data_IF_062460779448
#
_entry.id   IF_062460779448
#
_cell.length_a   1.000
_cell.length_b   1.000
_cell.length_c   1.000
_cell.angle_alpha   90.00
_cell.angle_beta   90.00
_cell.angle_gamma   90.00
#
_symmetry.space_group_name_H-M   'P 1'
#
loop_
_entity.id
_entity.type
_entity.pdbx_description
1 polymer ?
#
# COMPACT_ATOMS: atom_id res chain seq x y z
N UNK A 1 2.27 13.32 5.26
CA UNK A 1 2.38 12.29 4.31
C UNK A 1 1.96 12.05 2.79
N UNK A 2 0.51 12.56 3.56
CA UNK A 2 -0.48 11.99 1.68
C UNK A 2 0.05 13.49 0.43
N UNK A 3 0.52 14.36 1.01
CA UNK A 3 0.91 15.68 0.13
C UNK A 3 2.26 15.41 -0.79
N UNK A 4 3.48 14.72 -0.21
CA UNK A 4 4.32 14.49 -1.00
C UNK A 4 3.77 13.13 -2.04
N UNK A 5 2.92 12.59 -1.97
CA UNK A 5 2.93 12.12 -3.16
C UNK A 5 1.93 12.33 -4.34
N UNK A 6 0.81 12.83 -4.26
CA UNK A 6 -0.29 13.98 -5.24
C UNK A 6 0.74 14.72 -5.98
N UNK A 7 2.06 15.72 -5.13
CA UNK A 7 2.90 16.46 -6.25
C UNK A 7 3.29 15.67 -7.43
N UNK A 8 4.28 14.34 -7.02
CA UNK A 8 5.16 13.88 -7.59
C UNK A 8 4.64 12.99 -9.00
N UNK A 9 3.95 12.01 -8.60
CA UNK A 9 3.82 10.85 -9.48
C UNK A 9 2.21 11.39 -10.44
N UNK A 10 1.25 10.52 -9.56
CA UNK A 10 -0.23 10.54 -10.29
C UNK A 10 -1.50 10.21 -9.49
N UNK A 11 -2.48 10.92 -9.85
CA UNK A 11 -3.79 10.94 -9.16
C UNK A 11 -4.52 9.48 -8.67
N UNK A 12 -3.63 8.59 -7.72
CA UNK A 12 -3.60 7.30 -7.63
C UNK A 12 -5.26 7.66 -6.86
N UNK A 13 -5.98 7.08 -7.30
CA UNK A 13 -7.50 7.43 -6.63
C UNK A 13 -7.30 5.82 -5.63
N UNK A 14 -8.55 5.55 -4.33
CA UNK A 14 -8.07 5.25 -3.08
C UNK A 14 -8.36 3.56 -3.59
N UNK A 15 -8.72 3.30 -4.43
CA UNK A 15 -9.26 2.31 -5.20
C UNK A 15 -8.21 1.30 -5.43
N UNK A 16 -7.82 2.35 -6.76
CA UNK A 16 -6.06 1.79 -7.36
C UNK A 16 -4.84 1.86 -6.72
N UNK A 17 -4.74 2.38 -5.55
CA UNK A 17 -4.26 1.73 -4.28
C UNK A 17 -4.30 1.04 -3.04
N UNK A 18 -5.85 0.49 -3.10
CA UNK A 18 -5.92 -0.62 -2.53
C UNK A 18 -5.49 -1.56 -2.78
N UNK A 19 -5.63 -2.21 -4.91
CA UNK A 19 -5.68 -3.18 -5.80
C UNK A 19 -4.05 -3.17 -5.40
N UNK A 20 -3.08 -1.90 -5.16
CA UNK A 20 -1.61 -2.41 -5.38
C UNK A 20 -0.81 -3.53 -4.11
N UNK A 21 -1.95 -2.33 -2.45
CA UNK A 21 -1.55 -2.91 -1.42
C UNK A 21 -1.72 -4.43 -1.32
N UNK A 22 -3.39 -5.03 -2.00
CA UNK A 22 -3.77 -6.43 -2.20
C UNK A 22 -2.80 -7.44 -3.23
N UNK A 23 -2.05 -7.01 -4.18
CA UNK A 23 -0.98 -7.05 -4.48
C UNK A 23 0.16 -7.45 -4.06
N UNK A 24 0.23 -6.88 -3.34
CA UNK A 24 1.67 -6.89 -2.24
C UNK A 24 1.40 -7.87 -1.07
N UNK A 25 0.47 -8.38 -1.03
CA UNK A 25 0.22 -9.61 -0.27
C UNK A 25 -0.19 -10.75 -0.82
N UNK A 26 -0.62 -10.83 -2.05
CA UNK A 26 -1.04 -11.66 -2.53
C UNK A 26 -0.08 -12.30 -3.73
N UNK A 27 0.65 -11.60 -4.26
CA UNK A 27 1.53 -12.06 -5.04
C UNK A 27 3.25 -12.28 -4.21
N UNK A 28 3.59 -13.94 -3.91
CA UNK A 28 4.81 -14.09 -2.50
C UNK A 28 5.85 -13.40 -3.30
N UNK A 29 6.65 -13.10 -4.65
CA UNK A 29 7.27 -12.39 -4.99
C UNK A 29 7.47 -11.19 -4.06
N UNK A 30 6.51 -10.30 -4.33
CA UNK A 30 6.45 -9.22 -3.67
C UNK A 30 6.01 -9.16 -2.12
N UNK A 31 5.76 -9.76 -1.85
CA UNK A 31 5.78 -10.23 -0.43
C UNK A 31 7.06 -10.61 0.34
N UNK A 32 7.72 -11.40 -0.16
CA UNK A 32 9.30 -11.84 0.24
C UNK A 32 10.21 -10.71 0.29
N UNK A 33 10.09 -9.00 -0.65
CA UNK A 33 10.80 -8.31 -0.73
C UNK A 33 10.67 -7.37 0.32
N UNK A 34 9.22 -7.83 1.32
CA UNK A 34 8.63 -6.62 2.40
C UNK A 34 9.26 -7.52 3.53
N UNK A 35 9.12 -9.31 3.37
CA UNK A 35 9.39 -9.33 4.64
C UNK A 35 10.83 -9.49 4.78
N UNK A 36 11.66 -9.86 3.87
CA UNK A 36 12.90 -9.81 3.72
C UNK A 36 13.28 -8.19 4.86
N UNK A 37 12.50 -7.28 4.73
CA UNK A 37 13.34 -5.70 5.37
C UNK A 37 12.51 -6.21 6.80
N UNK A 38 11.44 -6.47 6.87
CA UNK A 38 10.77 -7.00 8.69
C UNK A 38 9.67 -7.97 8.38
N UNK A 39 9.49 -8.80 8.91
CA UNK A 39 8.37 -9.54 9.15
C UNK A 39 7.40 -9.01 9.18
N UNK A 40 6.07 -9.70 8.26
CA UNK A 40 4.95 -8.84 8.46
C UNK A 40 4.76 -7.16 7.74
N UNK A 41 5.80 -7.11 7.17
CA UNK A 41 5.81 -5.33 6.73
C UNK A 41 4.69 -5.28 5.55
N UNK A 42 4.47 -6.59 4.33
CA UNK A 42 3.68 -6.36 3.58
C UNK A 42 2.19 -6.39 3.78
N UNK A 43 1.88 -7.02 5.24
CA UNK A 43 0.15 -6.70 5.98
C UNK A 43 0.69 -5.61 6.56
N UNK A 44 1.27 -4.63 7.31
CA UNK A 44 1.23 -3.58 7.59
C UNK A 44 0.86 -2.86 6.54
N UNK A 45 1.92 -2.52 5.80
CA UNK A 45 1.96 -1.26 4.05
C UNK A 45 0.31 -1.81 3.66
N UNK A 46 -0.30 -2.59 3.56
CA UNK A 46 -1.61 -3.30 3.07
C UNK A 46 -2.97 -2.52 4.16
N UNK A 47 -2.59 -3.04 5.45
CA UNK A 47 -3.01 -2.06 6.48
C UNK A 47 -3.67 -0.47 6.29
N UNK A 48 -2.23 -0.15 5.89
CA UNK A 48 -2.18 1.76 6.32
C UNK A 48 -2.69 2.18 5.17
N UNK A 49 -2.62 1.79 3.74
CA UNK A 49 -3.35 2.14 2.72
C UNK A 49 -4.58 1.82 3.21
N UNK A 50 -5.37 0.70 3.43
CA UNK A 50 -6.71 0.46 3.57
C UNK A 50 -7.43 1.61 4.56
N UNK A 51 -6.72 1.75 5.54
CA UNK A 51 -6.59 2.87 6.75
C UNK A 51 -7.04 4.01 6.38
N UNK A 52 -5.94 4.17 5.43
CA UNK A 52 -6.22 5.32 4.73
C UNK A 52 -7.45 6.33 3.41
N UNK A 53 -7.76 4.86 2.82
CA UNK A 53 -8.86 4.62 2.41
C UNK A 53 -10.03 5.01 2.86
N UNK A 54 -9.89 4.36 3.88
CA UNK A 54 -11.33 4.50 5.21
C UNK A 54 -11.46 5.95 5.64
N UNK A 55 -10.14 6.38 5.63
CA UNK A 55 -10.36 7.86 6.24
C UNK A 55 -10.76 8.95 5.30
N UNK A 56 -10.54 8.75 3.77
CA UNK A 56 -10.98 9.14 2.77
C UNK A 56 -12.17 9.57 1.94
N UNK A 57 -13.16 8.54 2.40
CA UNK A 57 -14.62 8.19 2.64
C UNK A 57 -15.61 9.11 3.07
#
# INVERSE_FOLDING_TARGET
HRRHINDRFYDVSYALHQGLGEMYVTDPRFTRTYEDLAPGLAAYVKAAIDANAARQQ
#
